data_IF_651680498386
#
_entry.id   IF_651680498386
#
_cell.length_a   1.000
_cell.length_b   1.000
_cell.length_c   1.000
_cell.angle_alpha   90.00
_cell.angle_beta   90.00
_cell.angle_gamma   90.00
#
_symmetry.space_group_name_H-M   'P 1'
#
loop_
_entity.id
_entity.type
_entity.pdbx_description
1 polymer ?
#
# COMPACT_ATOMS: atom_id res chain seq x y z
N UNK A 1 -30.30 -36.07 35.34
CA UNK A 1 -28.75 -35.52 34.83
C UNK A 1 -29.36 -34.59 33.50
N UNK A 2 -28.87 -33.42 33.55
CA UNK A 2 -29.63 -32.25 32.87
C UNK A 2 -28.90 -31.91 31.25
N UNK A 3 -29.07 -32.34 30.80
CA UNK A 3 -28.19 -31.86 29.43
C UNK A 3 -27.75 -30.48 28.83
N UNK A 4 -26.63 -29.57 29.54
CA UNK A 4 -26.96 -28.11 29.13
C UNK A 4 -27.09 -28.20 26.94
N UNK A 5 -27.92 -26.63 27.15
CA UNK A 5 -27.94 -26.61 25.17
C UNK A 5 -26.60 -26.04 24.81
N UNK A 6 -26.47 -27.02 23.78
CA UNK A 6 -25.27 -26.47 22.76
C UNK A 6 -25.24 -25.18 22.31
N UNK A 7 -25.11 -23.87 22.73
CA UNK A 7 -25.40 -23.11 21.63
C UNK A 7 -24.13 -22.99 20.21
N UNK A 8 -25.32 -22.57 19.56
CA UNK A 8 -24.87 -22.84 18.12
C UNK A 8 -23.38 -21.11 17.96
N UNK A 9 -22.67 -21.83 17.46
CA UNK A 9 -21.99 -21.61 15.86
C UNK A 9 -21.98 -20.37 15.42
N UNK A 10 -22.01 -19.25 15.88
CA UNK A 10 -22.40 -18.06 15.31
C UNK A 10 -20.98 -17.25 15.21
N UNK A 11 -19.92 -17.92 16.03
CA UNK A 11 -18.75 -16.94 15.88
C UNK A 11 -18.09 -17.91 15.03
N UNK A 12 -18.04 -18.82 14.40
CA UNK A 12 -17.52 -19.11 13.18
C UNK A 12 -16.96 -18.59 12.06
N UNK A 13 -18.48 -18.61 11.96
CA UNK A 13 -19.38 -17.69 10.60
C UNK A 13 -18.70 -16.29 10.41
N UNK A 14 -18.39 -15.65 11.53
CA UNK A 14 -17.70 -14.56 11.40
C UNK A 14 -16.20 -14.24 11.32
N UNK A 15 -15.84 -14.90 12.29
CA UNK A 15 -14.02 -14.93 11.97
C UNK A 15 -13.62 -15.38 10.62
N UNK A 16 -14.08 -16.46 9.94
CA UNK A 16 -13.83 -16.47 8.54
C UNK A 16 -14.03 -15.47 7.68
N UNK A 17 -15.44 -14.33 7.67
CA UNK A 17 -15.44 -13.40 6.70
C UNK A 17 -14.05 -12.61 7.37
N UNK A 18 -14.01 -12.22 8.54
CA UNK A 18 -12.47 -11.33 9.04
C UNK A 18 -11.67 -11.82 8.28
N UNK A 19 -11.02 -12.95 8.33
CA UNK A 19 -9.89 -13.62 7.76
C UNK A 19 -9.76 -13.29 6.16
N UNK A 20 -10.45 -13.84 5.58
CA UNK A 20 -10.88 -13.59 4.16
C UNK A 20 -10.84 -11.99 3.43
N UNK A 21 -11.08 -11.28 4.19
CA UNK A 21 -11.83 -9.63 4.20
C UNK A 21 -9.70 -9.52 4.45
N UNK A 22 -9.59 -10.03 5.50
CA UNK A 22 -8.04 -9.30 5.60
C UNK A 22 -6.65 -9.69 4.91
N UNK A 23 -7.17 -10.78 4.43
CA UNK A 23 -6.08 -11.63 3.50
C UNK A 23 -6.24 -10.77 1.95
N UNK A 24 -7.22 -10.50 1.28
CA UNK A 24 -7.71 -9.39 0.24
C UNK A 24 -7.18 -8.05 0.51
N UNK A 25 -7.59 -7.53 1.74
CA UNK A 25 -6.79 -6.21 2.02
C UNK A 25 -5.09 -6.16 2.14
N UNK A 26 -4.76 -7.02 2.63
CA UNK A 26 -3.08 -7.30 2.48
C UNK A 26 -2.48 -7.49 1.37
N UNK A 27 -3.33 -8.41 0.28
CA UNK A 27 -3.00 -8.37 -1.03
C UNK A 27 -3.33 -7.00 -1.94
N UNK A 28 -3.99 -6.34 -2.05
CA UNK A 28 -4.44 -5.05 -2.36
C UNK A 28 -3.64 -3.94 -1.91
N UNK A 29 -2.99 -3.95 -1.01
CA UNK A 29 -1.78 -3.35 -0.30
C UNK A 29 -0.09 -3.98 -0.69
N UNK A 30 0.00 -5.15 -0.58
CA UNK A 30 1.23 -5.39 -0.85
C UNK A 30 1.35 -5.52 -3.07
N UNK A 31 0.36 -5.17 -3.46
CA UNK A 31 0.13 -4.85 -5.00
C UNK A 31 0.18 -3.56 -5.30
N UNK A 32 -0.20 -2.82 -4.17
CA UNK A 32 0.09 -0.90 -4.47
C UNK A 32 1.01 -0.78 -3.89
N UNK A 33 2.07 -1.44 -3.03
CA UNK A 33 3.09 -1.13 -2.32
C UNK A 33 4.41 -1.60 -3.58
N UNK A 34 4.05 -2.67 -4.30
CA UNK A 34 5.08 -3.53 -5.27
C UNK A 34 4.98 -2.50 -6.31
N UNK A 35 3.87 -1.65 -6.82
CA UNK A 35 4.06 -0.92 -7.67
C UNK A 35 4.36 0.85 -7.76
N UNK A 36 4.36 1.24 -6.34
CA UNK A 36 5.10 2.06 -5.83
C UNK A 36 6.44 2.11 -5.55
N UNK A 37 7.39 0.86 -5.41
CA UNK A 37 8.44 0.41 -5.08
C UNK A 37 9.31 0.14 -6.73
N UNK A 38 8.42 -0.63 -7.87
CA UNK A 38 8.62 -0.26 -9.16
C UNK A 38 9.18 0.96 -9.89
N UNK A 39 7.56 2.12 -9.07
CA UNK A 39 7.69 3.59 -9.86
C UNK A 39 9.21 4.05 -9.17
N UNK A 40 9.52 3.67 -8.10
CA UNK A 40 11.00 4.54 -7.41
C UNK A 40 11.95 4.40 -7.90
N UNK A 41 12.16 2.26 -8.33
CA UNK A 41 13.13 1.95 -9.09
C UNK A 41 13.44 2.27 -10.29
N UNK A 42 12.08 2.70 -11.37
CA UNK A 42 12.32 3.25 -12.25
C UNK A 42 12.67 5.23 -12.53
N UNK A 43 12.18 5.55 -11.74
CA UNK A 43 12.41 7.04 -11.20
C UNK A 43 13.95 7.53 -11.20
N UNK A 44 14.27 6.31 -10.16
CA UNK A 44 15.94 6.34 -9.84
C UNK A 44 17.03 6.12 -11.05
N UNK A 45 16.04 4.69 -11.82
CA UNK A 45 17.02 4.94 -13.13
C UNK A 45 16.77 5.41 -13.91
N UNK A 46 16.23 6.46 -13.76
CA UNK A 46 16.02 7.75 -15.17
C UNK A 46 15.10 6.84 -16.55
N UNK A 47 14.73 5.95 -15.90
CA UNK A 47 13.94 5.42 -17.13
C UNK A 47 13.01 5.77 -17.38
N UNK A 48 12.58 6.23 -18.81
CA UNK A 48 11.25 7.35 -19.59
C UNK A 48 10.06 6.24 -20.15
N UNK A 49 9.07 7.16 -19.80
CA UNK A 49 7.80 6.38 -20.13
C UNK A 49 8.01 5.58 -20.99
N UNK A 50 8.70 5.79 -22.37
CA UNK A 50 8.60 5.39 -23.57
C UNK A 50 9.01 4.13 -23.56
N UNK A 51 9.44 3.44 -22.92
CA UNK A 51 9.80 1.99 -22.17
C UNK A 51 8.46 1.13 -21.75
N UNK A 52 7.77 0.02 -22.60
CA UNK A 52 6.53 -0.31 -22.14
C UNK A 52 6.44 -0.96 -20.99
N UNK A 53 7.61 -1.07 -19.79
CA UNK A 53 7.74 -1.80 -18.78
C UNK A 53 7.46 0.37 -17.78
N UNK A 54 7.41 1.11 -18.09
CA UNK A 54 7.84 2.18 -17.62
C UNK A 54 6.54 2.87 -17.92
N UNK A 55 6.22 3.28 -18.89
CA UNK A 55 4.32 3.74 -19.44
C UNK A 55 4.01 2.78 -18.60
N UNK A 56 3.34 1.33 -18.32
CA UNK A 56 2.58 0.39 -17.67
C UNK A 56 2.29 1.30 -16.07
N UNK A 57 3.82 1.37 -15.61
CA UNK A 57 3.86 1.69 -14.50
C UNK A 57 3.53 2.71 -13.80
N UNK A 58 3.91 3.75 -14.66
CA UNK A 58 3.55 5.02 -14.64
C UNK A 58 2.08 5.58 -14.89
N UNK A 59 0.99 4.82 -15.57
CA UNK A 59 0.24 5.01 -15.52
C UNK A 59 -1.06 4.58 -14.88
N UNK A 60 -0.39 3.71 -14.22
CA UNK A 60 -0.94 2.83 -12.49
C UNK A 60 -0.92 3.68 -11.80
N UNK A 61 0.39 4.57 -11.32
CA UNK A 61 0.84 5.16 -10.05
C UNK A 61 0.63 6.47 -10.16
N UNK A 62 0.54 7.06 -11.27
CA UNK A 62 0.60 8.56 -11.62
C UNK A 62 -0.13 9.42 -10.67
N UNK A 63 -1.80 8.31 -10.84
CA UNK A 63 -2.66 9.21 -10.22
C UNK A 63 -2.61 9.12 -8.32
N UNK A 64 -1.76 8.39 -8.03
CA UNK A 64 -1.49 8.38 -6.59
C UNK A 64 -0.48 9.86 -6.37
N UNK A 65 -0.15 10.17 -7.28
CA UNK A 65 0.84 11.10 -7.12
C UNK A 65 0.42 12.87 -7.33
N UNK A 66 -0.49 12.43 -8.31
CA UNK A 66 -1.34 13.54 -8.82
C UNK A 66 -1.91 14.97 -7.65
N UNK A 67 -2.10 13.98 -6.67
CA UNK A 67 -2.68 15.62 -5.73
C UNK A 67 -1.64 16.06 -5.12
N UNK A 68 -0.18 15.62 -5.10
CA UNK A 68 0.54 16.54 -4.79
C UNK A 68 1.58 17.06 -5.51
N UNK A 69 1.49 16.66 -6.71
CA UNK A 69 1.94 17.41 -8.22
C UNK A 69 1.69 18.97 -8.50
N UNK A 70 0.67 19.10 -7.90
CA UNK A 70 0.15 20.77 -8.01
C UNK A 70 1.15 21.22 -7.13
N UNK A 71 1.87 20.75 -6.46
CA UNK A 71 2.21 22.24 -5.06
C UNK A 71 3.70 22.32 -5.98
N UNK A 72 3.70 24.06 -5.46
CA UNK A 72 4.71 24.50 -5.85
C UNK A 72 6.45 24.03 -5.54
N UNK A 73 6.94 23.82 -6.35
CA UNK A 73 8.29 22.50 -6.40
C UNK A 73 8.32 21.53 -6.04
N UNK A 74 7.10 20.78 -5.80
CA UNK A 74 7.17 19.59 -5.80
C UNK A 74 7.53 18.39 -7.06
N UNK A 75 7.47 18.96 -8.30
CA UNK A 75 8.05 18.47 -9.39
C UNK A 75 9.41 18.40 -9.49
N UNK A 76 10.34 19.10 -8.12
CA UNK A 76 12.06 19.47 -8.07
C UNK A 76 12.08 17.98 -8.30
N UNK A 77 13.19 17.01 -9.31
CA UNK A 77 13.83 16.24 -9.15
C UNK A 77 14.80 16.46 -8.24
N UNK A 78 14.84 15.58 -7.10
CA UNK A 78 15.83 15.48 -6.10
C UNK A 78 16.94 14.19 -6.26
N UNK A 79 16.34 12.64 -6.56
CA UNK A 79 17.43 11.82 -7.40
C UNK A 79 17.19 11.19 -8.32
N UNK A 80 17.97 11.59 -9.49
CA UNK A 80 17.19 10.55 -10.61
C UNK A 80 16.03 11.57 -10.76
N UNK A 81 15.10 11.21 -11.61
CA UNK A 81 13.58 11.48 -11.62
C UNK A 81 12.66 11.83 -10.63
N UNK A 82 13.24 11.55 -9.52
CA UNK A 82 12.37 11.01 -8.26
C UNK A 82 11.94 12.16 -7.58
N UNK A 83 10.47 12.46 -7.37
CA UNK A 83 10.10 14.05 -6.74
C UNK A 83 10.17 14.06 -5.55
N UNK A 84 9.11 15.41 -4.80
CA UNK A 84 9.12 15.06 -3.55
C UNK A 84 7.31 14.17 -3.48
N UNK A 85 6.32 14.38 -4.13
CA UNK A 85 5.32 13.27 -4.11
C UNK A 85 5.53 11.87 -3.94
N UNK A 86 6.81 11.81 -5.32
CA UNK A 86 6.66 10.40 -5.11
C UNK A 86 7.79 9.57 -3.95
N UNK A 87 8.62 10.25 -3.09
CA UNK A 87 9.23 10.17 -1.22
C UNK A 87 7.97 10.01 -0.56
N UNK A 88 6.70 10.73 -1.17
CA UNK A 88 5.48 11.10 0.40
C UNK A 88 4.74 9.77 -0.05
N UNK A 89 4.98 9.40 -1.46
CA UNK A 89 4.13 8.14 -1.72
C UNK A 89 4.60 6.97 -0.75
N UNK A 90 5.99 6.66 -1.18
CA UNK A 90 7.14 5.93 -0.57
C UNK A 90 6.52 5.74 0.58
N UNK A 91 6.91 7.16 1.57
CA UNK A 91 7.31 6.87 3.04
C UNK A 91 5.30 6.53 3.54
N UNK A 92 4.09 7.15 2.78
CA UNK A 92 3.13 6.00 3.00
C UNK A 92 2.86 4.82 3.17
N UNK A 93 3.56 4.40 2.17
CA UNK A 93 3.31 2.74 1.91
C UNK A 93 4.09 2.43 2.73
N UNK A 94 5.21 2.80 3.41
CA UNK A 94 6.15 2.00 5.26
C UNK A 94 5.66 2.23 6.09
N UNK A 95 5.32 4.03 6.13
CA UNK A 95 4.53 3.98 7.40
C UNK A 95 3.30 3.35 8.09
N UNK A 96 2.31 2.82 7.22
CA UNK A 96 0.97 2.04 7.28
C UNK A 96 1.67 0.71 7.78
N UNK A 97 2.46 -0.24 7.64
CA UNK A 97 2.48 -1.55 8.34
C UNK A 97 3.70 -1.05 9.19
N UNK A 98 4.72 -0.08 9.44
CA UNK A 98 5.16 0.67 11.04
C UNK A 98 4.23 0.90 11.81
N UNK A 99 2.96 1.95 11.50
CA UNK A 99 1.84 2.36 12.76
C UNK A 99 1.32 1.03 12.95
N UNK A 100 0.79 0.05 11.95
CA UNK A 100 0.12 -1.11 12.31
C UNK A 100 1.12 -2.03 13.29
N UNK A 101 2.04 -2.32 13.49
CA UNK A 101 3.64 -2.68 14.21
C UNK A 101 3.06 -1.93 15.81
N UNK A 102 3.58 -0.56 15.50
CA UNK A 102 3.04 -0.08 16.64
C UNK A 102 1.91 -0.34 17.48
N UNK A 103 0.85 0.08 16.58
CA UNK A 103 -0.55 -0.05 17.70
C UNK A 103 -0.06 -1.66 18.12
N UNK A 104 0.32 -2.81 17.37
CA UNK A 104 0.26 -4.18 18.17
C UNK A 104 0.75 -4.62 19.54
N UNK A 105 2.32 -3.86 19.32
CA UNK A 105 3.02 -3.93 20.65
C UNK A 105 2.26 -3.39 21.64
N UNK A 106 1.73 -2.22 21.30
CA UNK A 106 1.08 -1.81 23.04
C UNK A 106 -0.06 -1.80 23.36
N UNK A 107 -0.73 -3.12 22.86
CA UNK A 107 -1.66 -4.31 23.67
C UNK A 107 -0.85 -5.52 24.37
N UNK A 108 0.39 -5.79 24.22
CA UNK A 108 1.02 -6.43 25.24
C UNK A 108 1.15 -5.94 26.66
#
# INVERSE_FOLDING_TARGET
MIHPPVEPRRGTISVARSSLALEILLNIYALGATAVLARLVLLGASIPDGLPVGSLVYRWTDPLVAPMSGLPGAARPIFGAITLPDLTLAAMVVLIPLAALARSSGRR
#
